data_IF_648235882367
#
_entry.id   IF_648235882367
#
_cell.length_a   1.000
_cell.length_b   1.000
_cell.length_c   1.000
_cell.angle_alpha   90.00
_cell.angle_beta   90.00
_cell.angle_gamma   90.00
#
_symmetry.space_group_name_H-M   'P 1'
#
loop_
_entity.id
_entity.type
_entity.pdbx_description
1 polymer ?
#
# COMPACT_ATOMS: atom_id res chain seq x y z
N UNK A 1 -9.27 -1.52 5.02
CA UNK A 1 -8.86 -0.78 4.95
C UNK A 1 -9.31 -0.32 4.07
N UNK A 2 -9.49 1.19 3.23
CA UNK A 2 -9.79 1.03 2.05
C UNK A 2 -8.18 2.34 1.44
N UNK A 3 -7.60 1.65 0.36
CA UNK A 3 -5.92 1.82 0.10
C UNK A 3 -5.85 2.17 -0.70
N UNK A 4 -5.57 3.74 -1.24
CA UNK A 4 -5.59 4.09 -2.83
C UNK A 4 -3.68 4.52 -2.87
N UNK A 5 -3.48 4.18 -3.62
CA UNK A 5 -1.67 4.04 -4.39
C UNK A 5 -1.74 5.10 -5.57
N UNK A 6 -1.56 5.30 -5.28
CA UNK A 6 -0.76 6.36 -6.81
C UNK A 6 0.21 5.76 -7.82
N UNK A 7 -0.23 4.71 -8.83
CA UNK A 7 0.84 4.44 -9.70
C UNK A 7 1.92 5.11 -10.19
N UNK A 8 3.12 4.67 -10.56
CA UNK A 8 4.32 5.20 -11.60
C UNK A 8 3.53 5.84 -12.79
N UNK A 9 2.62 5.74 -13.35
CA UNK A 9 2.06 6.27 -14.23
C UNK A 9 1.06 7.37 -14.04
N UNK A 10 1.19 7.91 -12.78
CA UNK A 10 0.04 8.86 -12.11
C UNK A 10 -0.98 8.71 -11.90
N UNK A 11 -1.81 7.68 -12.13
CA UNK A 11 -2.64 7.24 -11.94
C UNK A 11 -3.33 6.33 -10.52
N UNK A 12 -4.42 6.99 -10.23
CA UNK A 12 -4.80 6.29 -8.70
C UNK A 12 -5.48 5.13 -8.69
N UNK A 13 -5.34 4.37 -8.04
CA UNK A 13 -6.55 2.79 -7.80
C UNK A 13 -6.26 3.04 -6.21
N UNK A 14 -7.61 2.70 -6.04
CA UNK A 14 -8.25 1.89 -4.84
C UNK A 14 -8.00 0.63 -4.80
N UNK A 15 -7.26 0.03 -3.85
CA UNK A 15 -6.67 -1.44 -3.61
C UNK A 15 -7.63 -2.17 -3.48
N UNK A 16 -8.48 -3.11 -3.86
CA UNK A 16 -9.43 -3.58 -3.44
C UNK A 16 -9.05 -5.45 -3.26
N UNK A 17 -8.10 -5.45 -3.31
CA UNK A 17 -7.28 -6.68 -3.46
C UNK A 17 -5.48 -7.36 -4.18
N UNK A 18 -5.62 -8.47 -3.89
CA UNK A 18 -4.72 -8.96 -4.59
C UNK A 18 -4.89 -10.31 -5.86
N UNK A 19 -4.66 -10.78 -6.85
CA UNK A 19 -3.92 -11.75 -7.54
C UNK A 19 -2.96 -12.70 -7.41
N UNK A 20 -2.80 -13.55 -6.87
CA UNK A 20 -1.23 -14.27 -7.16
C UNK A 20 -1.39 -15.02 -8.37
N UNK A 21 -0.10 -14.09 -9.38
CA UNK A 21 -0.03 -14.10 -10.55
C UNK A 21 1.11 -15.12 -10.90
N UNK A 22 1.00 -16.40 -10.91
CA UNK A 22 1.57 -17.64 -11.34
C UNK A 22 2.13 -16.86 -12.76
N UNK A 23 3.42 -16.82 -13.22
CA UNK A 23 3.37 -16.60 -14.45
C UNK A 23 4.95 -17.63 -14.43
N UNK A 24 5.39 -18.57 -16.03
CA UNK A 24 5.80 -19.29 -16.40
C UNK A 24 6.66 -18.48 -17.07
N UNK A 25 7.88 -18.29 -17.25
CA UNK A 25 9.07 -17.93 -18.37
C UNK A 25 10.01 -18.84 -18.07
N UNK A 26 10.23 -19.26 -19.50
CA UNK A 26 11.00 -20.31 -19.70
C UNK A 26 11.74 -21.41 -18.40
N UNK A 27 10.35 -22.07 -18.09
CA UNK A 27 10.10 -23.18 -17.19
C UNK A 27 10.19 -22.97 -15.90
N UNK A 28 10.60 -21.83 -15.12
CA UNK A 28 10.76 -21.28 -14.12
C UNK A 28 9.21 -20.78 -13.72
N UNK A 29 9.02 -20.70 -12.73
CA UNK A 29 7.37 -20.45 -12.12
C UNK A 29 7.86 -19.51 -11.06
N UNK A 30 8.11 -18.35 -11.82
CA UNK A 30 7.81 -16.72 -11.22
C UNK A 30 6.82 -17.03 -10.42
N UNK A 31 6.48 -16.39 -8.81
CA UNK A 31 5.40 -15.50 -8.23
C UNK A 31 5.06 -14.33 -8.47
N UNK A 32 4.57 -13.78 -9.21
CA UNK A 32 4.38 -12.08 -9.15
C UNK A 32 2.76 -11.71 -8.07
N UNK A 33 2.75 -10.79 -7.98
CA UNK A 33 1.25 -10.24 -7.21
C UNK A 33 0.73 -9.33 -7.98
N UNK A 34 -0.19 -9.78 -8.53
CA UNK A 34 -0.43 -8.17 -9.14
C UNK A 34 -2.14 -7.80 -8.33
N UNK A 35 -1.82 -5.81 -8.12
CA UNK A 35 -3.12 -5.29 -7.55
C UNK A 35 -4.46 -5.25 -8.07
N UNK A 36 -5.33 -6.02 -7.44
CA UNK A 36 -6.69 -5.43 -7.79
C UNK A 36 -7.35 -4.43 -7.44
N UNK A 37 -7.55 -3.84 -8.42
CA UNK A 37 -7.81 -2.30 -7.72
C UNK A 37 -8.62 -1.62 -9.10
N UNK A 38 -9.59 -0.49 -8.85
CA UNK A 38 -10.06 0.61 -9.31
C UNK A 38 -9.70 1.56 -9.39
N UNK A 39 -9.37 1.93 -10.61
CA UNK A 39 -9.18 3.47 -10.78
C UNK A 39 -10.03 4.33 -10.09
N UNK A 40 -9.29 5.39 -9.27
CA UNK A 40 -10.74 6.21 -8.34
C UNK A 40 -9.82 7.17 -8.12
N UNK A 41 -10.47 8.49 -8.20
CA UNK A 41 -9.26 9.16 -7.15
C UNK A 41 -9.56 9.58 -5.60
N UNK A 42 -8.16 9.29 -4.71
CA UNK A 42 -8.19 9.01 -3.30
C UNK A 42 -9.14 10.69 -3.05
N UNK A 43 -9.96 10.20 -1.72
CA UNK A 43 -10.55 11.32 -1.39
C UNK A 43 -9.45 12.39 -0.51
N UNK A 44 -9.94 13.86 -0.34
CA UNK A 44 -8.82 14.42 0.61
C UNK A 44 -8.75 14.03 1.73
N UNK A 45 -7.18 13.99 2.09
CA UNK A 45 -6.84 13.92 3.40
C UNK A 45 -6.38 15.24 4.48
N UNK A 46 -7.39 16.31 4.93
CA UNK A 46 -6.93 17.18 5.25
C UNK A 46 -6.26 16.92 6.97
N UNK A 47 -5.73 18.00 7.17
CA UNK A 47 -5.25 17.38 8.75
C UNK A 47 -4.55 16.06 9.15
N UNK A 48 -4.14 15.19 8.20
CA UNK A 48 -3.55 13.95 7.91
C UNK A 48 -2.30 13.89 8.79
N UNK A 49 -1.87 12.60 9.51
CA UNK A 49 -0.49 12.47 9.66
C UNK A 49 -0.07 11.94 8.65
N UNK A 50 1.47 11.80 8.58
CA UNK A 50 2.08 11.56 7.51
C UNK A 50 3.49 10.10 8.06
N UNK A 51 3.42 9.51 7.27
CA UNK A 51 4.07 8.22 7.98
C UNK A 51 4.86 7.84 6.41
N UNK A 52 6.69 8.05 6.13
CA UNK A 52 7.29 7.36 5.45
C UNK A 52 7.41 6.11 5.95
N UNK A 53 7.79 4.82 4.62
CA UNK A 53 8.09 3.57 4.70
C UNK A 53 8.80 3.37 3.93
N UNK A 54 9.29 2.26 3.84
CA UNK A 54 10.23 1.40 2.60
C UNK A 54 9.38 0.88 1.40
N UNK A 55 10.05 0.96 0.39
CA UNK A 55 8.62 0.40 -0.82
C UNK A 55 9.11 -1.04 -0.59
N UNK A 56 10.37 -1.78 -0.10
CA UNK A 56 10.61 -2.94 -0.09
C UNK A 56 9.39 -4.05 0.37
N UNK A 57 8.99 -3.57 1.50
CA UNK A 57 8.15 -3.86 2.71
C UNK A 57 6.75 -3.64 2.36
N UNK A 58 6.16 -2.83 1.11
CA UNK A 58 4.92 -2.34 0.96
C UNK A 58 3.99 -3.70 0.99
N UNK A 59 4.26 -4.63 -0.15
CA UNK A 59 3.47 -5.15 -0.48
C UNK A 59 3.47 -6.49 0.98
N UNK A 60 4.08 -6.86 1.64
CA UNK A 60 3.66 -7.21 2.56
C UNK A 60 2.89 -6.43 4.07
N UNK A 61 2.91 -5.31 3.87
CA UNK A 61 2.33 -4.38 4.74
C UNK A 61 0.65 -4.10 4.28
N UNK A 62 1.14 -3.40 2.87
CA UNK A 62 -0.51 -3.52 2.25
C UNK A 62 -1.21 -4.82 2.22
N UNK A 63 -0.75 -5.98 2.72
CA UNK A 63 -1.44 -7.08 3.00
C UNK A 63 -1.97 -7.27 4.41
N UNK A 64 -1.70 -6.64 5.15
CA UNK A 64 -2.28 -6.57 6.55
C UNK A 64 -2.69 -5.66 6.81
N UNK A 65 -3.09 -4.37 5.99
CA UNK A 65 -3.75 -3.25 5.76
C UNK A 65 -5.22 -2.41 5.41
N UNK A 66 -5.02 -3.95 4.15
CA UNK A 66 -6.12 -3.51 3.47
C UNK A 66 -7.71 -4.64 4.28
N UNK A 67 -6.99 -5.27 4.78
CA UNK A 67 -7.64 -6.23 6.20
C UNK A 67 -7.56 -5.88 7.54
N UNK A 68 -7.20 -4.39 7.98
CA UNK A 68 -6.99 -4.03 9.09
C UNK A 68 -8.56 -2.83 9.59
N UNK A 69 -9.90 -3.09 9.24
CA UNK A 69 -11.01 -2.71 9.23
C UNK A 69 -10.99 -1.73 8.52
N UNK A 70 -12.24 -0.59 8.88
CA UNK A 70 -12.56 0.98 8.75
C UNK A 70 -11.14 1.70 8.78
N UNK A 71 -10.87 2.85 7.84
CA UNK A 71 -10.28 3.36 7.42
C UNK A 71 -9.54 3.70 6.12
N UNK A 72 -9.27 5.27 5.77
CA UNK A 72 -8.80 5.49 4.74
C UNK A 72 -7.08 6.33 4.16
N UNK A 73 -6.33 5.03 3.92
CA UNK A 73 -4.95 5.76 3.84
C UNK A 73 -4.60 6.03 2.34
N UNK A 74 -3.84 7.24 1.75
CA UNK A 74 -3.38 7.48 0.57
C UNK A 74 -2.19 7.25 0.53
N UNK A 75 -1.64 6.59 -0.64
CA UNK A 75 -0.08 6.09 -0.69
C UNK A 75 0.63 6.84 -2.02
N UNK A 76 1.43 7.50 -1.56
CA UNK A 76 2.29 8.04 -2.54
C UNK A 76 3.78 7.59 -2.99
N UNK A 77 4.55 7.38 -3.96
CA UNK A 77 5.98 6.65 -4.19
C UNK A 77 6.51 8.85 -3.54
N UNK A 78 7.73 8.81 -2.76
CA UNK A 78 8.57 9.52 -2.77
C UNK A 78 9.49 9.66 -3.70
N UNK A 79 10.19 8.44 -3.56
CA UNK A 79 11.54 8.23 -4.23
C UNK A 79 11.54 6.87 -4.41
N UNK A 80 12.59 5.91 -5.38
CA UNK A 80 12.53 4.77 -6.01
C UNK A 80 11.97 3.76 -4.43
N UNK A 81 13.23 3.81 -3.18
CA UNK A 81 13.13 3.09 -2.02
C UNK A 81 12.15 3.75 -1.26
N UNK A 82 11.06 4.48 -1.30
CA UNK A 82 10.49 4.87 -0.19
C UNK A 82 8.97 5.27 -0.37
N UNK A 83 7.67 5.21 0.06
CA UNK A 83 6.54 5.73 0.03
C UNK A 83 6.08 6.28 1.16
N UNK A 84 5.50 7.34 0.83
CA UNK A 84 4.69 8.30 2.08
C UNK A 84 2.72 7.57 1.93
N UNK A 85 2.67 7.54 3.36
CA UNK A 85 1.11 7.03 3.55
C UNK A 85 0.61 8.33 4.45
N UNK A 86 -0.43 8.79 4.17
CA UNK A 86 -1.12 9.84 4.13
C UNK A 86 -2.45 9.48 5.04
N UNK A 87 -3.41 9.93 6.00
CA UNK A 87 -3.95 9.63 6.23
C UNK A 87 -4.59 9.95 7.44
N UNK A 88 -5.98 9.93 8.31
CA UNK A 88 -6.35 10.45 9.72
C UNK A 88 -5.29 9.64 10.80
N UNK A 89 -5.13 10.72 11.56
CA UNK A 89 -4.21 9.66 12.68
C UNK A 89 -3.92 8.43 13.34
N UNK A 90 -5.05 8.31 13.33
CA UNK A 90 -5.78 6.83 13.80
C UNK A 90 -5.29 5.83 12.82
N UNK A 91 -5.68 5.89 11.61
CA UNK A 91 -5.44 5.15 10.08
C UNK A 91 -3.85 5.05 10.23
N UNK A 92 -3.03 6.11 10.06
CA UNK A 92 -1.59 6.36 9.96
C UNK A 92 -0.66 5.38 11.11
N UNK A 93 -1.42 5.66 12.38
CA UNK A 93 -1.00 4.76 14.08
C UNK A 93 -1.27 3.32 12.94
N UNK A 94 -2.17 2.93 13.24
CA UNK A 94 -2.32 1.55 12.45
C UNK A 94 -1.62 1.03 11.44
N UNK A 95 -1.69 1.89 10.23
CA UNK A 95 -0.71 1.39 9.33
C UNK A 95 0.71 1.41 9.88
N UNK A 96 1.74 2.40 10.88
CA UNK A 96 2.62 2.45 12.01
C UNK A 96 3.13 1.02 12.44
N UNK A 97 1.97 0.61 13.12
CA UNK A 97 1.94 -0.18 14.37
C UNK A 97 2.09 -1.45 13.46
N UNK A 98 1.42 -1.76 12.26
CA UNK A 98 1.53 -2.86 11.60
C UNK A 98 3.01 -3.28 11.00
N UNK A 99 3.44 -2.22 10.43
CA UNK A 99 4.27 -1.72 10.21
C UNK A 99 5.96 -2.45 10.92
N UNK A 100 5.39 -2.23 11.98
CA UNK A 100 6.61 -2.65 13.40
C UNK A 100 6.45 -3.78 13.34
N UNK A 101 5.36 -4.67 13.74
CA UNK A 101 4.79 -5.58 13.70
C UNK A 101 5.39 -6.47 12.64
N UNK A 102 5.86 -5.74 11.21
CA UNK A 102 6.29 -7.26 10.59
C UNK A 102 7.85 -6.13 10.10
N UNK A 103 8.74 -6.01 10.76
CA UNK A 103 9.98 -5.25 10.96
C UNK A 103 10.04 -5.06 9.84
N UNK A 104 9.07 -3.81 9.07
CA UNK A 104 9.57 -2.97 8.25
C UNK A 104 10.05 -1.13 8.71
N UNK A 105 9.53 -0.84 9.46
CA UNK A 105 10.18 0.31 10.62
C UNK A 105 10.71 0.15 11.64
N UNK A 106 11.05 0.65 12.29
CA UNK A 106 11.78 0.23 13.84
C UNK A 106 10.98 0.78 14.47
#
# INVERSE_FOLDING_TARGET
MKVYLKTRAGKWILVKGWLKQVSTRSGKRTQGYALLGEETDPPEVEGGEELVIPASGFSRLLSKVVNAGEGVVVVEQVDTEHLRVRGKSEDVRRVAQIARELKIVE
#
